data_IF_422002706840
#
_entry.id   IF_422002706840
#
_cell.length_a   1.000
_cell.length_b   1.000
_cell.length_c   1.000
_cell.angle_alpha   90.00
_cell.angle_beta   90.00
_cell.angle_gamma   90.00
#
_symmetry.space_group_name_H-M   'P 1'
#
loop_
_entity.id
_entity.type
_entity.pdbx_description
1 polymer ?
#
# COMPACT_ATOMS: atom_id res chain seq x y z
N UNK A 1 9.26 -3.17 -11.90
CA UNK A 1 7.45 -3.86 -12.48
C UNK A 1 6.60 -2.62 -11.99
N UNK A 2 6.00 -2.06 -12.67
CA UNK A 2 4.31 -1.30 -13.09
C UNK A 2 3.16 -2.31 -12.55
N UNK A 3 2.52 -1.76 -11.57
CA UNK A 3 1.36 -2.21 -10.86
C UNK A 3 0.32 -1.82 -11.22
N UNK A 4 -0.84 -2.15 -11.84
CA UNK A 4 -1.93 -1.16 -12.23
C UNK A 4 -3.22 -1.81 -10.53
N UNK A 5 -4.11 -1.27 -9.99
CA UNK A 5 -4.94 -1.54 -9.27
C UNK A 5 -5.97 -2.38 -10.10
N UNK A 6 -5.70 -3.73 -9.21
CA UNK A 6 -7.01 -4.76 -9.86
C UNK A 6 -6.28 -5.43 -11.40
N UNK A 7 -5.00 -5.40 -11.31
CA UNK A 7 -3.97 -6.17 -12.36
C UNK A 7 -2.79 -5.96 -12.52
N UNK A 8 -2.11 -7.48 -11.95
CA UNK A 8 -1.14 -7.87 -11.89
C UNK A 8 -0.43 -7.14 -12.48
N UNK A 9 0.22 -6.67 -13.67
CA UNK A 9 1.13 -5.82 -14.05
C UNK A 9 0.69 -4.85 -15.33
N UNK A 10 1.30 -3.73 -15.36
CA UNK A 10 0.72 -2.87 -16.06
C UNK A 10 2.63 -2.62 -17.06
N UNK A 11 2.24 -2.79 -18.33
CA UNK A 11 3.44 -2.50 -19.54
C UNK A 11 3.54 -1.68 -19.81
N UNK A 12 5.46 -1.59 -19.41
CA UNK A 12 6.16 -0.56 -19.44
C UNK A 12 5.56 0.39 -20.62
N UNK A 13 5.60 -0.37 -21.26
CA UNK A 13 5.12 1.15 -22.35
C UNK A 13 3.91 1.63 -22.61
N UNK A 14 3.03 1.19 -22.13
CA UNK A 14 1.46 1.97 -21.23
C UNK A 14 1.78 2.62 -20.15
N UNK A 15 2.60 2.47 -19.34
CA UNK A 15 2.99 3.08 -17.85
C UNK A 15 3.48 4.61 -18.81
N UNK A 16 4.81 4.40 -19.61
CA UNK A 16 5.19 5.28 -20.26
C UNK A 16 4.65 6.57 -20.87
N UNK A 17 3.83 5.60 -21.38
CA UNK A 17 2.29 6.68 -22.28
C UNK A 17 1.75 7.62 -20.98
N UNK A 18 1.43 6.46 -20.38
CA UNK A 18 0.28 7.66 -19.23
C UNK A 18 1.05 8.44 -18.34
N UNK A 19 2.36 8.54 -18.53
CA UNK A 19 3.31 9.56 -17.63
C UNK A 19 3.56 10.71 -18.67
N UNK A 20 3.30 10.47 -20.40
CA UNK A 20 3.95 11.60 -21.13
C UNK A 20 2.29 12.01 -21.37
N UNK A 21 1.16 11.30 -21.33
CA UNK A 21 0.34 11.96 -21.36
C UNK A 21 -0.40 12.77 -20.33
N UNK A 22 1.05 12.88 -18.83
CA UNK A 22 0.25 14.05 -18.01
C UNK A 22 -0.48 13.12 -16.67
N UNK A 23 -0.24 12.25 -16.60
CA UNK A 23 -1.19 11.43 -15.55
C UNK A 23 -0.23 11.86 -14.77
N UNK A 24 -1.56 12.19 -13.08
CA UNK A 24 -1.05 13.19 -11.72
C UNK A 24 0.18 11.83 -11.43
N UNK A 25 0.99 12.37 -10.65
CA UNK A 25 1.95 11.55 -9.91
C UNK A 25 1.54 12.31 -8.89
N UNK A 26 1.69 11.14 -7.55
CA UNK A 26 1.46 11.29 -6.10
C UNK A 26 2.64 10.67 -5.82
N UNK A 27 3.38 11.28 -4.87
CA UNK A 27 4.75 10.76 -4.14
C UNK A 27 4.27 9.85 -3.09
N UNK A 28 4.69 8.52 -2.93
CA UNK A 28 4.74 8.02 -1.63
C UNK A 28 4.84 8.53 -0.22
N UNK A 29 4.25 8.71 0.96
CA UNK A 29 5.31 9.21 1.75
C UNK A 29 5.91 7.60 2.17
N UNK A 30 7.39 7.89 2.04
CA UNK A 30 7.76 6.26 3.50
C UNK A 30 8.08 6.61 5.01
N UNK A 31 7.37 5.34 5.90
CA UNK A 31 7.41 5.16 7.19
C UNK A 31 8.88 5.70 7.61
N UNK A 32 9.43 6.21 8.17
CA UNK A 32 10.35 6.28 9.25
C UNK A 32 9.83 5.24 10.11
N UNK A 33 11.36 5.30 10.87
CA UNK A 33 11.35 3.96 12.27
C UNK A 33 10.16 4.06 13.25
N UNK A 34 9.66 5.34 13.57
CA UNK A 34 9.04 5.38 14.66
C UNK A 34 7.55 4.72 14.53
N UNK A 35 6.69 4.60 15.14
CA UNK A 35 5.79 4.38 15.17
C UNK A 35 4.42 4.98 15.28
N UNK A 36 3.51 4.71 14.77
CA UNK A 36 2.37 5.63 15.29
C UNK A 36 1.61 5.82 17.07
N UNK A 37 1.15 6.25 17.73
CA UNK A 37 1.00 6.11 19.10
C UNK A 37 -0.39 5.39 19.72
N UNK A 38 -0.99 5.77 18.05
CA UNK A 38 -3.05 5.43 18.21
C UNK A 38 -2.59 4.35 17.63
N UNK A 39 -3.83 3.03 17.84
CA UNK A 39 -4.50 2.25 17.29
C UNK A 39 -4.65 1.88 15.81
N UNK A 40 -5.52 2.89 15.21
CA UNK A 40 -5.82 3.40 14.15
C UNK A 40 -4.27 4.08 13.10
N UNK A 41 -4.58 3.59 12.45
CA UNK A 41 -3.17 4.14 11.39
C UNK A 41 -4.06 5.07 10.56
N UNK A 42 -3.22 6.50 10.32
CA UNK A 42 -3.40 7.54 9.94
C UNK A 42 -3.50 6.96 8.37
N UNK A 43 -3.83 8.20 7.53
CA UNK A 43 -3.98 8.12 6.28
C UNK A 43 -3.06 8.12 5.53
N UNK A 44 -1.80 8.25 5.96
CA UNK A 44 -0.44 8.63 5.20
C UNK A 44 -0.09 7.27 5.18
N UNK A 45 -0.07 6.40 6.60
CA UNK A 45 0.34 5.08 6.84
C UNK A 45 -0.35 3.96 5.96
N UNK A 46 -1.78 4.41 6.09
CA UNK A 46 -2.61 2.87 5.16
C UNK A 46 -2.47 3.23 3.84
N UNK A 47 -2.34 4.60 3.00
CA UNK A 47 -1.74 4.38 1.87
C UNK A 47 -0.81 3.90 1.62
N UNK A 48 0.19 4.19 2.35
CA UNK A 48 1.58 3.28 2.19
C UNK A 48 1.29 1.85 2.53
N UNK A 49 0.93 1.33 3.20
CA UNK A 49 0.14 -0.28 3.31
C UNK A 49 -0.03 -0.42 2.38
N UNK A 50 -1.46 0.10 1.49
CA UNK A 50 -1.95 -0.13 0.35
C UNK A 50 -1.43 -0.29 -0.83
N UNK A 51 -0.21 0.82 -0.99
CA UNK A 51 0.66 0.53 -2.43
C UNK A 51 1.61 -0.54 -2.04
N UNK A 52 2.07 -0.82 -0.90
CA UNK A 52 3.14 -1.90 -0.72
C UNK A 52 2.30 -3.20 -1.03
N UNK A 53 1.11 -3.48 -0.14
CA UNK A 53 0.76 -4.18 -0.56
C UNK A 53 0.00 -4.98 -1.79
N UNK A 54 -0.52 -4.09 -2.71
CA UNK A 54 -1.46 -3.61 -3.92
C UNK A 54 -2.44 -4.88 -3.60
N UNK A 55 -2.25 -5.90 -3.32
CA UNK A 55 -3.37 -7.37 -2.97
C UNK A 55 -3.63 -7.77 -1.65
N UNK A 56 -4.41 -8.06 -1.54
CA UNK A 56 -4.59 -9.25 0.10
C UNK A 56 -3.35 -10.28 0.15
N UNK A 57 -2.92 -10.00 1.41
CA UNK A 57 -1.76 -10.83 1.76
C UNK A 57 -2.02 -12.18 1.90
N UNK A 58 -3.22 -12.72 1.74
CA UNK A 58 -3.33 -14.07 2.11
C UNK A 58 -2.87 -14.95 0.45
N UNK A 59 -2.34 -16.06 0.76
CA UNK A 59 -1.96 -16.50 0.08
C UNK A 59 -3.01 -17.14 -1.57
N UNK A 60 -2.56 -16.81 -2.19
CA UNK A 60 -3.72 -16.79 -3.58
C UNK A 60 -4.96 -15.83 -3.52
N UNK A 61 -5.01 -14.81 -2.82
CA UNK A 61 -6.19 -13.99 -2.79
C UNK A 61 -5.73 -12.85 -3.79
N UNK A 62 -6.64 -12.18 -4.44
CA UNK A 62 -6.16 -11.09 -5.52
C UNK A 62 -7.67 -9.81 -5.60
N UNK A 63 -8.05 -10.17 -4.23
CA UNK A 63 -8.66 -8.45 -3.89
C UNK A 63 -7.67 -7.62 -3.82
N UNK A 64 -7.85 -6.44 -4.91
CA UNK A 64 -6.90 -4.55 -4.07
C UNK A 64 -6.80 -4.87 -2.60
N UNK A 65 -6.09 -4.26 -2.41
CA UNK A 65 -5.75 -3.60 -1.02
C UNK A 65 -6.92 -2.71 -0.40
N UNK A 66 -7.29 -1.85 -1.54
CA UNK A 66 -8.27 -1.10 -1.16
C UNK A 66 -9.49 -0.95 -0.80
N UNK A 67 -10.00 -2.11 -1.07
CA UNK A 67 -10.79 -3.67 -0.74
C UNK A 67 -10.50 -4.06 0.92
N UNK A 68 -9.71 -3.98 1.17
CA UNK A 68 -9.18 -4.81 2.50
C UNK A 68 -9.24 -3.94 3.81
N UNK A 69 -9.24 -4.56 4.30
CA UNK A 69 -8.99 -4.07 6.05
C UNK A 69 -7.44 -4.25 6.62
N UNK A 70 -6.98 -3.17 6.99
CA UNK A 70 -5.58 -3.05 7.56
C UNK A 70 -5.47 -3.53 9.66
N UNK A 71 -5.17 -4.36 9.41
CA UNK A 71 -5.02 -5.40 10.63
C UNK A 71 -3.06 -5.69 11.40
N UNK A 72 -2.81 -5.36 12.42
CA UNK A 72 -1.54 -5.81 12.88
C UNK A 72 -1.09 -6.89 12.83
N UNK A 73 0.14 -7.52 12.28
CA UNK A 73 -0.06 -8.76 12.67
C UNK A 73 0.71 -9.30 14.08
N UNK A 74 1.34 -8.72 14.71
CA UNK A 74 1.70 -8.88 16.33
C UNK A 74 0.22 -7.99 16.62
N UNK A 75 -0.43 -8.49 17.77
CA UNK A 75 -1.67 -7.56 18.17
C UNK A 75 -1.40 -6.37 19.36
N UNK A 76 -2.22 -5.15 18.25
CA UNK A 76 -1.79 -4.27 19.55
C UNK A 76 -2.07 -4.11 20.97
N UNK A 77 -1.59 -3.44 22.19
CA UNK A 77 -0.68 -3.19 21.62
C UNK A 77 0.73 -3.77 21.89
N UNK A 78 1.03 -5.22 21.74
CA UNK A 78 2.29 -5.68 21.48
C UNK A 78 3.20 -5.68 20.08
N UNK A 79 2.24 -5.50 19.64
CA UNK A 79 2.83 -5.00 18.27
C UNK A 79 2.64 -3.38 18.04
N UNK A 80 3.33 -2.66 17.67
CA UNK A 80 3.33 -1.32 17.53
C UNK A 80 2.40 -0.58 16.25
N UNK A 81 1.47 0.38 15.74
CA UNK A 81 0.87 0.72 14.56
C UNK A 81 2.64 1.32 13.99
N UNK A 82 2.91 0.42 13.33
CA UNK A 82 3.87 0.53 12.04
C UNK A 82 4.05 0.03 10.57
N UNK A 83 4.72 0.37 9.70
CA UNK A 83 4.94 -0.22 8.59
C UNK A 83 5.06 -1.17 8.80
N UNK A 84 6.43 -1.96 9.59
CA UNK A 84 6.61 -3.28 9.77
C UNK A 84 6.24 -4.42 10.39
N UNK A 85 5.13 -4.11 11.15
CA UNK A 85 3.95 -4.59 11.60
C UNK A 85 2.88 -5.14 10.81
#
# INVERSE_FOLDING_TARGET
>A
VALLPGVRVLPMAALAEAIRGGAAIKDLWLPGPDPEPQYRPSEKLAAFIRARDMFCRFPGCDVPAERCDIDHVVPYPYGPTHASN
#
